data_IF_671267363137
#
_entry.id   IF_671267363137
#
_cell.length_a   1.000
_cell.length_b   1.000
_cell.length_c   1.000
_cell.angle_alpha   90.00
_cell.angle_beta   90.00
_cell.angle_gamma   90.00
#
_symmetry.space_group_name_H-M   'P 1'
#
loop_
_entity.id
_entity.type
_entity.pdbx_description
1 polymer ?
#
# COMPACT_ATOMS: atom_id res chain seq x y z
N UNK A 1 -4.72 -15.80 6.26
CA UNK A 1 -4.89 -14.64 5.02
C UNK A 1 -4.76 -13.68 6.37
N UNK A 2 -4.92 -13.36 7.87
CA UNK A 2 -4.55 -12.10 8.56
C UNK A 2 -3.19 -11.74 8.85
N UNK A 3 -1.97 -12.86 8.53
CA UNK A 3 -0.32 -12.88 8.95
C UNK A 3 0.26 -12.32 7.80
N UNK A 4 -0.74 -12.27 6.54
CA UNK A 4 0.07 -11.71 5.31
C UNK A 4 0.35 -10.35 5.39
N UNK A 5 -1.36 -9.56 6.49
CA UNK A 5 -0.96 -7.96 6.53
C UNK A 5 -0.20 -7.80 7.77
N UNK A 6 -0.48 -8.94 8.79
CA UNK A 6 0.38 -7.83 9.72
C UNK A 6 2.21 -8.47 9.56
N UNK A 7 2.61 -9.79 9.08
CA UNK A 7 4.24 -9.12 8.19
C UNK A 7 4.12 -7.97 7.53
N UNK A 8 3.32 -7.07 6.33
CA UNK A 8 3.77 -6.36 5.60
C UNK A 8 3.37 -5.48 6.18
N UNK A 9 2.54 -4.62 7.49
CA UNK A 9 2.62 -3.87 8.53
C UNK A 9 3.97 -4.12 9.52
N UNK A 10 4.57 -5.24 10.11
CA UNK A 10 5.93 -5.16 10.66
C UNK A 10 6.94 -4.75 10.28
N UNK A 11 6.98 -5.30 8.63
CA UNK A 11 8.13 -5.09 7.97
C UNK A 11 8.03 -3.38 7.01
N UNK A 12 6.96 -3.08 7.33
CA UNK A 12 7.16 -1.37 7.02
C UNK A 12 7.33 -0.50 7.89
N UNK A 13 6.90 -1.37 9.41
CA UNK A 13 7.08 -0.44 10.67
C UNK A 13 8.68 -0.27 10.84
N UNK A 14 9.27 -1.81 10.39
CA UNK A 14 11.09 -2.04 10.49
C UNK A 14 11.94 -1.18 9.00
N UNK A 15 11.02 -0.70 8.91
CA UNK A 15 11.36 -0.14 7.31
C UNK A 15 12.47 -1.30 6.42
N UNK A 16 11.78 -2.07 6.39
CA UNK A 16 12.23 -3.47 5.30
C UNK A 16 11.62 -3.43 4.56
N UNK A 17 11.86 -2.80 3.28
CA UNK A 17 10.56 -2.17 1.50
C UNK A 17 10.68 -3.49 1.02
N UNK A 18 11.74 -4.53 1.20
CA UNK A 18 11.98 -5.63 0.20
C UNK A 18 10.78 -6.46 0.92
N UNK A 19 10.81 -6.91 2.46
CA UNK A 19 10.34 -8.13 2.71
C UNK A 19 8.46 -7.39 2.89
N UNK A 20 8.63 -5.97 3.18
CA UNK A 20 7.14 -5.30 3.10
C UNK A 20 6.60 -5.68 1.98
N UNK A 21 7.06 -5.55 1.08
CA UNK A 21 6.40 -5.72 -0.82
C UNK A 21 5.93 -6.95 -1.00
N UNK A 22 7.08 -8.09 -0.65
CA UNK A 22 6.63 -9.50 -0.81
C UNK A 22 5.70 -9.68 0.10
N UNK A 23 4.92 -9.14 1.24
CA UNK A 23 4.34 -10.19 1.84
C UNK A 23 3.01 -9.34 1.25
N UNK A 24 3.14 -7.94 1.59
CA UNK A 24 1.87 -6.70 0.57
C UNK A 24 1.31 -7.33 -0.24
N UNK A 25 2.06 -8.09 -1.44
CA UNK A 25 2.03 -8.51 -2.62
C UNK A 25 1.15 -9.48 -2.40
N UNK A 26 1.56 -10.66 -1.73
CA UNK A 26 1.26 -11.92 -1.40
C UNK A 26 -0.31 -11.49 -0.61
N UNK A 27 -0.67 -10.76 0.01
CA UNK A 27 -1.83 -10.53 0.47
C UNK A 27 -3.20 -9.85 -0.57
N UNK A 28 -2.30 -9.18 -1.11
CA UNK A 28 -3.48 -8.68 -2.28
C UNK A 28 -3.94 -9.42 -3.16
N UNK A 29 -2.75 -10.84 -3.27
CA UNK A 29 -2.73 -11.87 -4.42
C UNK A 29 -4.06 -12.82 -3.67
N UNK A 30 -4.15 -12.86 -2.61
CA UNK A 30 -4.79 -13.56 -1.61
C UNK A 30 -6.49 -13.19 -1.55
N UNK A 31 -6.60 -12.06 -1.46
CA UNK A 31 -8.26 -11.34 -1.72
C UNK A 31 -8.02 -10.21 -2.14
N UNK A 32 -7.74 -10.24 -3.55
CA UNK A 32 -7.66 -8.82 -4.19
C UNK A 32 -8.59 -7.78 -4.33
N UNK A 33 -9.94 -8.31 -3.98
CA UNK A 33 -10.94 -6.87 -3.33
C UNK A 33 -10.55 -6.43 -1.84
N UNK A 34 -9.78 -6.75 -0.49
CA UNK A 34 -9.47 -6.32 0.51
C UNK A 34 -8.77 -4.88 -0.19
N UNK A 35 -9.72 -3.77 0.27
CA UNK A 35 -8.91 -2.32 0.13
C UNK A 35 -8.17 -2.45 0.79
N UNK A 36 -8.21 -2.52 2.41
CA UNK A 36 -6.49 -2.79 3.47
C UNK A 36 -5.10 -3.34 2.87
N UNK A 37 -5.33 -4.00 2.03
CA UNK A 37 -4.29 -5.08 1.24
C UNK A 37 -3.28 -4.08 0.01
N UNK A 38 -4.34 -3.11 -0.39
CA UNK A 38 -4.35 -2.28 -1.71
C UNK A 38 -3.79 -1.35 -0.93
N UNK A 39 -3.85 -0.59 0.29
CA UNK A 39 -3.27 0.47 1.19
C UNK A 39 -1.56 -0.22 2.00
N UNK A 40 -1.60 -1.15 2.36
CA UNK A 40 -0.20 -2.11 3.10
C UNK A 40 0.56 -2.03 1.60
N UNK A 41 0.00 -2.72 0.21
CA UNK A 41 0.68 -2.78 -0.49
C UNK A 41 1.46 -1.23 -1.19
N UNK A 42 0.65 -0.56 -1.31
CA UNK A 42 1.09 1.04 -1.81
C UNK A 42 2.12 1.79 -0.71
N UNK A 43 1.59 1.49 0.89
CA UNK A 43 2.55 1.61 1.63
C UNK A 43 4.25 1.39 1.58
N UNK A 44 3.51 0.18 1.47
CA UNK A 44 5.10 -1.62 1.13
C UNK A 44 6.04 -0.60 -0.09
N UNK A 45 5.32 0.12 -1.17
CA UNK A 45 6.20 0.43 -2.53
C UNK A 45 6.54 1.79 -2.12
N UNK A 46 5.98 2.79 -1.33
CA UNK A 46 6.56 4.22 -1.48
C UNK A 46 7.75 3.88 -0.25
N UNK A 47 7.72 3.07 0.79
CA UNK A 47 9.13 2.71 1.60
C UNK A 47 9.85 2.13 0.63
N UNK A 48 9.82 1.62 -0.34
CA UNK A 48 10.83 1.05 -1.69
C UNK A 48 10.93 2.33 -2.80
N UNK A 49 10.67 3.18 -1.99
CA UNK A 49 10.82 4.55 -2.70
C UNK A 49 9.88 4.36 -4.33
N UNK A 50 9.36 3.52 -5.13
CA UNK A 50 8.67 3.14 -5.97
C UNK A 50 7.18 3.75 -5.91
N UNK A 51 7.78 5.30 -5.69
CA UNK A 51 6.07 6.09 -5.64
C UNK A 51 5.24 6.09 -7.06
N UNK A 52 5.49 5.83 -7.87
CA UNK A 52 4.82 5.39 -9.01
C UNK A 52 3.73 3.92 -8.88
N UNK A 53 4.00 3.15 -8.80
CA UNK A 53 3.64 1.70 -8.26
C UNK A 53 2.44 2.11 -6.91
N UNK A 54 3.32 3.02 -6.12
CA UNK A 54 2.62 2.79 -5.14
C UNK A 54 0.90 3.77 -5.00
N UNK A 55 0.91 4.79 -5.72
CA UNK A 55 0.11 5.71 -6.41
C UNK A 55 -0.72 4.46 -7.03
N UNK A 56 -0.56 3.48 -8.20
CA UNK A 56 -1.15 3.03 -8.23
C UNK A 56 -2.10 1.66 -7.65
N UNK A 57 -1.36 1.36 -6.73
CA UNK A 57 -2.01 0.48 -5.08
C UNK A 57 -3.10 1.11 -4.28
N UNK A 58 -2.80 2.49 -4.35
CA UNK A 58 -4.18 3.31 -3.21
C UNK A 58 -5.01 3.39 -4.33
N UNK A 59 -4.92 4.00 -5.82
CA UNK A 59 -6.15 3.74 -6.61
C UNK A 59 -6.80 2.95 -6.88
N UNK A 60 -6.37 2.06 -7.14
CA UNK A 60 -7.05 0.33 -6.81
C UNK A 60 -7.55 0.22 -5.41
N UNK A 61 -7.54 0.52 -4.22
CA UNK A 61 -7.97 0.93 -3.17
C UNK A 61 -9.00 1.33 -2.62
N UNK A 62 -8.43 2.75 -3.84
CA UNK A 62 -10.42 3.43 -3.92
C UNK A 62 -11.28 3.27 -4.88
N UNK A 63 -10.55 2.35 -6.13
CA UNK A 63 -11.59 1.44 -6.97
C UNK A 63 -12.43 0.60 -6.35
N UNK A 64 -12.42 0.08 -5.11
CA UNK A 64 -12.24 -0.85 -4.31
C UNK A 64 -13.62 -0.14 -3.54
N UNK A 65 -12.84 0.39 -2.59
CA UNK A 65 -13.77 1.56 -1.77
C UNK A 65 -13.36 2.92 -1.79
N UNK A 66 -14.39 3.66 -2.86
CA UNK A 66 -14.14 5.70 -3.06
C UNK A 66 -14.13 6.38 -1.78
N UNK A 67 -14.22 5.65 -0.43
CA UNK A 67 -14.44 6.36 0.57
C UNK A 67 -13.36 6.43 1.35
N UNK A 68 -12.57 5.46 1.47
CA UNK A 68 -11.40 5.20 1.61
C UNK A 68 -10.24 5.91 1.95
N UNK A 69 -10.33 6.44 3.61
CA UNK A 69 -10.15 7.68 4.05
C UNK A 69 -8.29 7.39 4.07
N UNK A 70 -7.79 6.36 3.95
CA UNK A 70 -6.25 6.04 4.07
C UNK A 70 -6.08 6.26 2.78
N UNK A 71 -6.55 5.47 1.92
CA UNK A 71 -5.88 5.48 0.55
C UNK A 71 -5.84 6.99 -0.13
N UNK A 72 -7.13 8.06 0.48
CA UNK A 72 -7.35 9.12 -0.26
C UNK A 72 -5.86 10.20 0.66
N UNK A 73 -5.72 10.10 1.54
CA UNK A 73 -4.49 10.51 2.05
C UNK A 73 -3.10 10.42 1.93
N UNK A 74 -2.95 9.08 1.49
CA UNK A 74 -1.60 8.31 0.73
C UNK A 74 -1.41 9.35 -0.58
N UNK A 75 -2.42 9.30 -1.33
CA UNK A 75 -2.48 10.10 -2.38
C UNK A 75 -2.22 11.63 -2.72
N UNK A 76 -2.66 11.79 -1.61
CA UNK A 76 -2.50 13.59 -1.33
C UNK A 76 -1.35 13.84 -1.06
N UNK A 77 -0.69 12.60 -0.07
CA UNK A 77 1.09 13.06 0.62
C UNK A 77 1.54 12.77 -0.75
N UNK A 78 1.65 11.74 -1.55
CA UNK A 78 2.54 11.62 -2.54
C UNK A 78 2.30 13.07 -3.74
N UNK A 79 1.16 13.15 -4.11
CA UNK A 79 0.61 14.32 -5.40
C UNK A 79 1.84 15.70 -4.81
N UNK A 80 1.63 16.16 -3.62
CA UNK A 80 2.53 17.09 -2.96
C UNK A 80 3.49 17.33 -2.97
N UNK A 81 4.42 15.83 -3.27
CA UNK A 81 5.85 15.87 -2.98
C UNK A 81 6.71 15.66 -4.20
N UNK A 82 5.53 16.04 -5.21
CA UNK A 82 6.51 16.02 -7.21
C UNK A 82 5.95 17.35 -7.34
N UNK A 83 5.62 18.51 -6.82
CA UNK A 83 4.77 19.81 -7.09
C UNK A 83 6.25 20.41 -6.40
N UNK A 84 7.24 20.47 -5.82
CA UNK A 84 8.23 21.15 -5.40
C UNK A 84 9.54 21.02 -6.06
#
# INVERSE_FOLDING_TARGET
>A
PQAMAGYAALFIAKKEPSRATKWARKAVRKRPRRVEYHVLYGDALRLADDIAAARKAWRKALSIDPNNRAAKVRLAETGKRVAN
#
